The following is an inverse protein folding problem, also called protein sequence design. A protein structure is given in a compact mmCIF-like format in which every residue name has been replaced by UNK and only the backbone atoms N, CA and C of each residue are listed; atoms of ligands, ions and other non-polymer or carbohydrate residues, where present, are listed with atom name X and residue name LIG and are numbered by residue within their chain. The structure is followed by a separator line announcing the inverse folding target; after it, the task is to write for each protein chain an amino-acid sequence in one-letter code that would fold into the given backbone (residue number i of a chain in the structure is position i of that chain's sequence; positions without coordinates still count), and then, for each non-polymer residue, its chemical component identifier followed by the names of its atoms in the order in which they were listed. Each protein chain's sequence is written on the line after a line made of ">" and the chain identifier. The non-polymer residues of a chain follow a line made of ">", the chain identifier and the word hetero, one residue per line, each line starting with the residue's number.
data_IF_829626432067
#
_entry.id   IF_829626432067
#
_cell.length_a   1.000
_cell.length_b   1.000
_cell.length_c   1.000
_cell.angle_alpha   90.00
_cell.angle_beta   90.00
_cell.angle_gamma   90.00
#
_symmetry.space_group_name_H-M   'P 1'
#
loop_
_entity.id
_entity.type
_entity.pdbx_description
1 polymer ?
#
# COMPACT_ATOMS: atom_id res chain seq x y z
N UNK A 1 -15.86 -23.05 1.19
CA UNK A 1 -15.35 -22.92 2.92
C UNK A 1 -15.57 -24.09 3.43
N UNK A 2 -16.41 -24.89 3.47
CA UNK A 2 -16.91 -25.85 3.48
C UNK A 2 -16.00 -27.85 3.69
N UNK A 3 -15.08 -27.18 2.74
CA UNK A 3 -13.44 -28.22 3.05
C UNK A 3 -12.56 -27.51 3.58
N UNK A 4 -12.19 -27.69 4.52
CA UNK A 4 -10.80 -27.05 5.58
C UNK A 4 -9.81 -26.27 4.49
N UNK A 5 -10.24 -24.95 4.98
CA UNK A 5 -9.54 -23.99 4.48
C UNK A 5 -9.97 -23.48 2.95
N UNK A 6 -10.53 -24.07 2.22
CA UNK A 6 -11.06 -23.28 1.13
C UNK A 6 -9.82 -23.55 -0.15
N UNK A 7 -9.96 -23.68 -1.54
CA UNK A 7 -8.69 -23.12 -2.05
C UNK A 7 -8.07 -22.06 -1.81
N UNK A 8 -6.82 -22.05 -2.54
CA UNK A 8 -5.56 -20.99 -2.20
C UNK A 8 -6.15 -20.15 -3.04
N UNK A 9 -5.80 -20.58 -4.33
CA UNK A 9 -6.54 -19.97 -5.51
C UNK A 9 -7.56 -18.75 -5.73
N UNK A 10 -8.75 -19.65 -5.25
CA UNK A 10 -10.08 -19.25 -5.07
C UNK A 10 -9.72 -17.82 -4.26
N UNK A 11 -9.98 -18.13 -2.77
CA UNK A 11 -9.90 -17.71 -1.60
C UNK A 11 -9.67 -16.20 -1.63
N UNK A 12 -8.50 -15.63 -1.97
CA UNK A 12 -8.17 -13.97 -2.27
C UNK A 12 -9.42 -13.71 -2.70
N UNK A 13 -9.74 -13.83 -4.19
CA UNK A 13 -10.53 -13.27 -4.77
C UNK A 13 -12.25 -13.02 -4.29
N UNK A 14 -12.35 -14.50 -3.65
CA UNK A 14 -14.07 -14.83 -2.60
C UNK A 14 -13.50 -13.45 -1.95
N UNK A 15 -12.78 -13.55 -1.06
CA UNK A 15 -12.36 -12.81 -0.03
C UNK A 15 -12.66 -11.27 -0.13
N UNK A 16 -12.24 -10.57 -1.55
CA UNK A 16 -11.68 -9.29 -2.10
C UNK A 16 -13.87 -9.38 -2.40
N UNK A 17 -14.33 -10.07 -2.59
CA UNK A 17 -15.70 -9.50 -3.49
C UNK A 17 -16.81 -9.70 -2.16
N UNK A 18 -16.54 -10.87 -1.22
CA UNK A 18 -17.01 -10.47 -0.08
C UNK A 18 -17.12 -9.19 0.95
N UNK A 19 -15.94 -8.36 0.78
CA UNK A 19 -15.26 -7.50 1.41
C UNK A 19 -16.27 -6.31 0.38
N UNK A 20 -16.09 -6.40 -0.31
CA UNK A 20 -17.04 -5.35 -1.42
C UNK A 20 -18.07 -5.13 -1.35
N UNK A 21 -19.41 -6.21 -1.10
CA UNK A 21 -20.26 -6.40 -0.98
C UNK A 21 -20.96 -6.45 0.22
N UNK A 22 -20.37 -6.48 1.43
CA UNK A 22 -20.57 -6.18 2.69
C UNK A 22 -19.55 -6.26 3.72
N UNK A 23 -19.11 -4.99 3.48
CA UNK A 23 -17.86 -4.59 4.03
C UNK A 23 -17.84 -4.23 5.49
N UNK A 24 -19.61 -4.34 6.17
CA UNK A 24 -19.38 -4.05 7.77
C UNK A 24 -19.86 -5.43 8.20
N UNK A 25 -20.54 -6.15 7.28
CA UNK A 25 -20.97 -7.77 7.90
C UNK A 25 -19.72 -9.05 7.45
N UNK A 26 -18.82 -8.63 6.49
CA UNK A 26 -18.14 -9.81 6.20
C UNK A 26 -16.78 -9.43 6.99
N UNK A 27 -16.43 -10.95 8.08
CA UNK A 27 -15.28 -11.01 8.88
C UNK A 27 -13.99 -11.17 7.61
N UNK A 28 -13.49 -10.25 7.57
CA UNK A 28 -11.72 -10.73 6.71
C UNK A 28 -11.05 -11.59 6.76
N UNK A 29 -10.99 -12.90 6.13
CA UNK A 29 -9.79 -14.03 6.09
C UNK A 29 -8.98 -13.61 5.92
N UNK A 30 -8.49 -13.89 7.34
CA UNK A 30 -6.90 -13.62 7.71
C UNK A 30 -5.82 -14.14 7.20
N UNK A 31 -5.92 -15.36 6.61
CA UNK A 31 -5.05 -16.05 5.27
C UNK A 31 -5.41 -15.55 4.16
N UNK A 32 -6.08 -14.36 3.51
CA UNK A 32 -6.40 -14.08 2.25
C UNK A 32 -6.49 -12.16 2.35
N UNK A 33 -5.95 -12.16 3.77
CA UNK A 33 -6.03 -10.21 3.80
C UNK A 33 -5.19 -9.91 2.55
N UNK A 34 -5.80 -8.74 1.93
CA UNK A 34 -4.67 -7.68 1.20
C UNK A 34 -4.06 -7.29 1.65
N UNK A 35 -4.02 -6.48 2.76
CA UNK A 35 -3.09 -5.47 3.30
C UNK A 35 -2.74 -6.15 4.36
N UNK A 36 -1.76 -6.89 4.91
CA UNK A 36 -1.44 -7.83 5.75
C UNK A 36 -0.31 -8.35 5.49
N UNK A 37 1.17 -8.59 6.22
CA UNK A 37 2.06 -9.30 6.61
C UNK A 37 1.33 -11.18 6.62
N UNK A 38 1.17 -11.19 5.67
CA UNK A 38 0.76 -12.57 5.13
C UNK A 38 2.04 -13.33 5.00
N UNK A 39 2.32 -14.63 6.06
CA UNK A 39 3.79 -15.30 5.34
C UNK A 39 4.00 -15.75 4.37
N UNK A 40 3.55 -16.03 3.48
CA UNK A 40 3.59 -16.51 2.08
C UNK A 40 3.75 -15.88 1.02
N UNK A 41 3.32 -14.17 1.49
CA UNK A 41 3.31 -13.49 0.42
C UNK A 41 4.55 -12.53 0.80
N UNK A 42 5.31 -12.90 2.14
CA UNK A 42 6.62 -12.04 2.22
C UNK A 42 7.63 -12.95 2.28
N UNK A 43 7.44 -13.78 1.49
CA UNK A 43 8.24 -15.35 1.69
C UNK A 43 9.46 -15.01 0.29
N UNK A 44 10.78 -15.40 1.04
CA UNK A 44 11.78 -15.00 -0.07
C UNK A 44 12.64 -16.34 -0.78
N UNK A 45 13.28 -15.99 -1.55
CA UNK A 45 13.46 -17.50 -2.81
C UNK A 45 14.23 -18.58 -1.44
N UNK A 46 14.56 -18.22 -0.59
CA UNK A 46 15.52 -19.14 0.59
C UNK A 46 14.89 -19.55 1.32
N UNK A 47 13.10 -19.19 1.62
CA UNK A 47 12.53 -19.76 2.37
C UNK A 47 12.70 -18.50 3.78
N UNK A 48 13.45 -17.94 3.78
CA UNK A 48 13.09 -16.53 4.93
C UNK A 48 12.26 -15.38 4.36
N UNK A 49 12.55 -14.36 5.21
CA UNK A 49 11.44 -13.37 5.16
C UNK A 49 11.85 -12.03 4.96
N UNK A 50 10.91 -10.95 4.18
CA UNK A 50 11.83 -9.61 3.79
C UNK A 50 10.09 -8.87 4.86
N UNK A 51 11.34 -8.15 6.07
CA UNK A 51 10.29 -7.11 6.71
C UNK A 51 10.47 -6.05 6.60
N UNK A 52 9.18 -4.60 6.50
CA UNK A 52 9.69 -3.50 5.61
C UNK A 52 8.80 -3.01 6.67
N UNK A 53 9.51 -2.20 7.28
CA UNK A 53 8.48 -0.63 8.11
C UNK A 53 8.08 0.54 7.20
N UNK A 54 6.81 1.10 7.65
CA UNK A 54 6.23 1.98 7.25
C UNK A 54 7.35 3.00 6.80
N UNK A 55 7.51 4.13 5.71
CA UNK A 55 8.50 5.09 6.34
C UNK A 55 6.83 6.35 4.84
N UNK A 56 6.32 7.39 5.92
CA UNK A 56 5.61 8.42 5.51
C UNK A 56 6.12 9.26 4.25
N UNK A 57 5.40 9.24 3.01
CA UNK A 57 6.14 9.85 2.25
C UNK A 57 7.58 9.64 1.96
N UNK A 58 8.20 8.26 1.61
CA UNK A 58 9.97 8.00 2.42
C UNK A 58 10.50 9.08 3.28
N UNK A 59 9.62 9.86 4.37
CA UNK A 59 10.90 9.72 5.57
C UNK A 59 11.30 9.14 6.54
N UNK A 60 12.01 9.47 7.19
CA UNK A 60 11.64 8.87 8.60
C UNK A 60 13.26 9.61 9.62
N UNK A 61 13.24 8.83 10.39
CA UNK A 61 14.07 9.94 11.68
C UNK A 61 15.68 8.88 12.60
N UNK A 62 15.91 9.49 12.80
CA UNK A 62 17.19 9.06 13.44
C UNK A 62 17.27 7.84 14.41
N UNK A 63 15.67 8.21 15.12
CA UNK A 63 15.67 7.08 15.88
C UNK A 63 15.16 5.78 15.22
N UNK A 64 13.61 5.87 14.13
CA UNK A 64 13.78 5.16 13.45
C UNK A 64 14.92 4.06 12.99
N UNK A 65 15.89 5.05 12.16
CA UNK A 65 17.04 4.17 11.49
C UNK A 65 17.79 3.40 12.36
N UNK A 66 18.27 3.88 13.48
CA UNK A 66 18.36 3.57 14.33
C UNK A 66 17.92 2.16 14.99
N UNK A 67 16.71 2.00 15.24
CA UNK A 67 15.72 0.94 15.59
C UNK A 67 15.87 0.02 14.44
N UNK A 68 15.78 0.27 12.91
CA UNK A 68 16.08 -0.56 12.01
C UNK A 68 17.38 -1.24 11.59
N UNK A 69 18.76 -0.53 12.30
CA UNK A 69 19.76 -1.16 12.41
C UNK A 69 19.55 -1.97 13.61
N UNK A 70 19.46 -1.74 14.42
CA UNK A 70 19.15 -2.64 15.73
C UNK A 70 18.67 -3.74 15.58
N UNK A 71 16.87 -4.18 14.94
CA UNK A 71 16.62 -4.99 14.58
C UNK A 71 17.09 -6.11 13.48
N UNK A 72 18.17 -5.34 12.70
CA UNK A 72 18.84 -5.87 11.59
C UNK A 72 19.99 -6.41 12.18
N UNK A 73 20.32 -6.15 13.15
CA UNK A 73 21.60 -6.61 13.64
C UNK A 73 20.78 -7.71 14.85
N UNK A 74 20.15 -7.43 15.07
CA UNK A 74 19.61 -8.76 16.50
C UNK A 74 18.91 -10.00 15.58
N UNK A 75 18.56 -9.96 14.29
CA UNK A 75 17.93 -10.53 13.97
C UNK A 75 18.67 -11.49 12.15
N UNK A 76 20.17 -10.45 12.73
CA UNK A 76 20.66 -11.58 11.32
C UNK A 76 20.15 -11.19 9.67
N UNK A 77 19.44 -9.64 9.56
CA UNK A 77 19.20 -9.50 8.50
C UNK A 77 19.98 -8.27 7.79
N UNK A 78 19.69 -8.77 6.68
CA UNK A 78 20.42 -7.62 5.64
C UNK A 78 19.51 -6.24 5.13
N UNK A 79 20.33 -5.16 4.86
CA UNK A 79 19.31 -4.20 4.99
C UNK A 79 19.60 -3.54 3.61
N UNK A 80 18.07 -3.24 2.79
CA UNK A 80 18.22 -2.89 1.33
C UNK A 80 17.50 -1.82 1.42
N UNK A 81 17.74 -0.65 0.95
CA UNK A 81 17.29 0.90 0.71
C UNK A 81 16.40 0.09 -0.46
N UNK A 82 15.27 0.38 -0.99
CA UNK A 82 14.40 0.32 -2.04
C UNK A 82 14.25 1.35 -2.88
N UNK A 83 13.67 1.07 -4.51
CA UNK A 83 13.22 2.30 -5.23
C UNK A 83 11.99 2.75 -4.89
N UNK A 84 11.19 2.39 -3.47
CA UNK A 84 9.47 2.69 -2.98
C UNK A 84 10.02 3.84 -1.80
N UNK A 85 11.19 4.41 -1.69
CA UNK A 85 11.33 4.88 -0.53
C UNK A 85 11.22 4.12 0.70
N UNK A 86 11.69 3.21 0.46
CA UNK A 86 11.28 2.61 2.07
C UNK A 86 12.91 1.54 2.14
N UNK A 87 12.75 0.95 3.24
CA UNK A 87 14.17 -0.14 3.96
C UNK A 87 13.32 -1.33 3.95
N UNK A 88 14.34 -2.27 3.30
CA UNK A 88 13.43 -3.64 3.76
C UNK A 88 14.83 -4.24 4.10
N UNK A 89 14.26 -5.14 5.35
CA UNK A 89 14.62 -6.14 6.35
C UNK A 89 14.70 -7.43 5.64
N UNK A 90 15.80 -8.65 4.83
CA UNK A 90 15.67 -9.28 4.16
C UNK A 90 16.18 -10.29 5.01
N UNK A 91 15.99 -11.95 4.96
CA UNK A 91 16.57 -12.70 5.64
C UNK A 91 16.41 -13.19 6.86
N UNK A 92 14.83 -12.65 7.37
CA UNK A 92 14.54 -12.84 8.67
C UNK A 92 13.56 -14.22 8.67
N UNK A 93 13.84 -14.89 9.48
CA UNK A 93 13.62 -16.21 9.94
C UNK A 93 11.93 -15.98 10.13
N UNK A 94 11.24 -17.32 9.35
CA UNK A 94 10.04 -17.19 9.97
C UNK A 94 9.10 -17.29 11.49
N UNK A 95 10.17 -17.40 12.26
CA UNK A 95 9.55 -17.35 13.93
C UNK A 95 10.70 -16.32 14.94
N UNK A 96 11.48 -15.56 14.05
CA UNK A 96 11.50 -14.61 14.49
C UNK A 96 10.56 -13.17 14.24
N UNK A 97 9.91 -12.95 13.12
CA UNK A 97 8.70 -12.63 12.81
C UNK A 97 7.64 -11.50 13.86
N UNK A 98 7.10 -12.31 14.80
CA UNK A 98 6.82 -11.59 15.63
C UNK A 98 7.63 -10.70 16.65
N UNK A 99 8.56 -11.36 17.00
CA UNK A 99 9.51 -10.73 17.77
C UNK A 99 9.77 -8.99 17.09
N UNK A 100 9.85 -9.41 16.09
CA UNK A 100 10.77 -8.18 15.09
C UNK A 100 9.45 -6.78 14.80
N UNK A 101 8.65 -7.60 14.32
CA UNK A 101 7.69 -6.73 14.41
C UNK A 101 7.28 -5.67 15.60
N UNK A 102 7.20 -6.68 17.12
CA UNK A 102 7.32 -6.05 18.52
C UNK A 102 8.18 -4.88 18.65
N UNK A 103 9.30 -5.05 18.28
CA UNK A 103 10.49 -4.00 18.39
C UNK A 103 10.70 -2.68 17.51
N UNK A 104 10.16 -2.92 15.94
CA UNK A 104 10.09 -2.19 15.32
C UNK A 104 8.64 -1.23 16.03
N UNK A 105 7.25 -2.05 16.25
CA UNK A 105 6.08 -0.92 16.77
C UNK A 105 6.99 -0.89 18.36
N UNK A 106 8.08 -1.48 19.10
CA UNK A 106 8.10 -0.36 19.83
C UNK A 106 8.33 0.98 19.80
N UNK A 107 9.11 1.12 18.32
CA UNK A 107 9.93 2.23 18.16
C UNK A 107 9.16 3.45 17.41
N UNK A 108 7.59 2.53 17.36
CA UNK A 108 6.66 4.12 16.39
C UNK A 108 6.43 3.35 14.85
N UNK A 109 6.85 2.38 14.64
CA UNK A 109 6.78 2.21 13.29
C UNK A 109 6.09 0.94 13.30
N UNK A 110 4.95 0.64 11.92
CA UNK A 110 4.09 0.12 11.63
C UNK A 110 4.41 -0.52 10.12
N UNK A 111 3.57 -1.73 9.77
CA UNK A 111 3.73 -2.73 8.59
C UNK A 111 3.80 -1.63 7.13
N UNK A 112 4.57 -2.02 6.31
CA UNK A 112 5.02 -1.12 5.33
C UNK A 112 3.99 -1.97 4.35
N UNK A 113 3.28 -2.98 4.28
CA UNK A 113 2.27 -3.47 3.18
C UNK A 113 2.67 -3.67 2.18
N UNK A 114 4.33 -4.36 2.43
CA UNK A 114 5.12 -4.26 1.39
C UNK A 114 4.35 -5.31 -0.20
N UNK A 115 4.20 -6.32 0.14
CA UNK A 115 3.47 -6.64 -0.83
C UNK A 115 1.86 -7.74 -1.01
N UNK A 116 1.02 -6.09 -0.26
CA UNK A 116 0.14 -6.33 -0.06
C UNK A 116 -1.10 -5.89 -1.44
N UNK A 117 -2.33 -6.05 -1.48
CA UNK A 117 -3.35 -5.52 -2.82
C UNK A 117 -3.94 -4.18 -1.86
N UNK A 118 -3.06 -3.52 -1.53
CA UNK A 118 -3.64 -1.84 -1.57
C UNK A 118 -2.67 -1.02 -1.50
N UNK A 119 -2.64 0.68 -0.86
CA UNK A 119 -1.50 0.84 -1.16
C UNK A 119 0.08 0.18 -0.49
N UNK A 120 0.91 0.63 -1.71
CA UNK A 120 2.17 -0.01 -1.48
C UNK A 120 3.24 1.44 -1.01
N UNK A 121 2.97 2.17 -1.44
CA UNK A 121 4.02 3.53 -1.31
C UNK A 121 3.64 4.55 -1.80
N UNK A 122 3.56 6.22 -1.07
CA UNK A 122 3.73 6.99 -1.31
C UNK A 122 5.14 7.80 -1.63
N UNK A 123 5.11 7.33 -2.77
CA UNK A 123 6.67 8.25 -3.22
C UNK A 123 6.73 10.12 -3.14
N UNK A 124 7.60 10.98 -2.66
CA UNK A 124 7.62 12.58 -2.16
C UNK A 124 8.82 12.44 -3.07
N UNK A 125 8.84 14.13 -3.71
CA UNK A 125 10.21 14.32 -3.75
C UNK A 125 10.86 15.27 -2.39
N UNK A 126 11.88 16.13 -2.22
CA UNK A 126 11.85 16.96 -1.10
C UNK A 126 11.16 18.16 -0.51
N UNK A 127 10.44 18.31 -1.21
CA UNK A 127 9.34 19.75 -1.56
C UNK A 127 9.60 20.89 -1.13
N UNK A 128 8.57 22.13 -0.82
CA UNK A 128 9.40 23.19 -0.83
C UNK A 128 10.19 23.28 0.37
N UNK A 129 10.07 23.08 1.56
CA UNK A 129 10.97 22.53 2.81
C UNK A 129 12.62 23.06 2.18
N UNK A 130 13.49 22.18 1.35
CA UNK A 130 14.57 21.70 1.04
C UNK A 130 15.04 22.24 -0.37
N UNK A 131 13.99 22.31 -1.34
CA UNK A 131 13.86 22.52 -3.09
C UNK A 131 13.73 24.00 -3.26
N UNK A 132 14.38 24.98 -3.56
CA UNK A 132 14.39 26.10 -4.12
C UNK A 132 13.38 25.87 -5.58
N UNK A 133 12.99 24.83 -6.41
CA UNK A 133 12.36 24.88 -6.96
C UNK A 133 10.98 24.29 -6.73
N UNK A 134 10.88 23.75 -5.70
CA UNK A 134 9.63 23.37 -4.71
C UNK A 134 8.37 24.65 -5.20
N UNK A 135 7.00 24.07 -5.81
CA UNK A 135 6.17 25.20 -5.62
C UNK A 135 4.69 24.71 -4.67
N UNK A 136 4.46 23.80 -4.05
CA UNK A 136 3.71 23.03 -3.31
C UNK A 136 4.54 22.30 -2.39
N UNK A 137 4.08 21.94 -1.08
CA UNK A 137 4.61 20.96 -0.15
C UNK A 137 4.42 19.33 -0.41
N UNK A 138 4.61 19.21 -1.12
CA UNK A 138 4.64 18.00 -2.01
C UNK A 138 5.21 16.71 -1.02
N UNK A 139 5.26 16.53 0.23
CA UNK A 139 6.22 15.78 1.15
C UNK A 139 4.98 15.94 2.40
N UNK A 140 4.48 17.17 2.94
CA UNK A 140 3.31 16.77 3.67
C UNK A 140 2.33 16.29 3.09
N UNK A 141 1.75 16.51 1.78
CA UNK A 141 0.65 16.11 1.35
C UNK A 141 1.00 14.44 0.71
N UNK A 142 1.96 13.79 0.42
CA UNK A 142 2.55 12.50 0.17
C UNK A 142 2.38 12.13 1.59
N UNK A 143 2.77 12.47 2.38
CA UNK A 143 2.56 11.88 3.73
C UNK A 143 1.23 11.64 4.24
N UNK A 144 0.10 12.76 4.25
CA UNK A 144 -0.93 13.21 4.72
C UNK A 144 -2.20 11.99 3.33
N UNK A 145 -1.89 11.77 2.31
CA UNK A 145 -1.94 10.94 1.35
C UNK A 145 -1.66 9.52 1.50
N UNK A 146 -0.80 9.20 2.62
CA UNK A 146 0.06 8.09 2.69
C UNK A 146 -1.11 7.24 3.67
N UNK A 147 -0.86 8.54 4.92
CA UNK A 147 -1.88 8.32 6.43
C UNK A 147 -3.61 7.50 5.93
N UNK A 148 -4.23 8.33 4.52
CA UNK A 148 -5.46 8.35 4.50
C UNK A 148 -5.94 6.68 4.31
N UNK A 149 -4.81 6.44 2.95
CA UNK A 149 -4.42 5.44 2.01
C UNK A 149 -4.27 4.27 2.71
N UNK A 150 -3.53 4.06 3.99
CA UNK A 150 -2.51 3.26 4.52
C UNK A 150 -3.65 2.06 4.75
N UNK A 151 -3.57 0.84 4.97
CA UNK A 151 -4.63 -0.27 5.33
C UNK A 151 -5.57 -0.08 4.42
N UNK A 152 -5.81 0.61 3.36
CA UNK A 152 -6.91 0.30 2.30
C UNK A 152 -6.72 -0.93 1.58
N UNK A 153 -7.74 -1.84 1.07
CA UNK A 153 -7.68 -2.59 0.85
C UNK A 153 -8.37 -2.44 -1.17
N UNK A 154 -7.53 -3.19 -2.13
CA UNK A 154 -7.87 -2.46 -3.50
C UNK A 154 -7.80 -3.89 -4.44
N UNK A 155 -8.28 -4.08 -5.35
CA UNK A 155 -8.32 -5.37 -6.16
C UNK A 155 -6.68 -5.58 -6.63
N UNK A 156 -5.96 -4.57 -6.38
CA UNK A 156 -4.19 -5.35 -7.30
C UNK A 156 -3.46 -3.86 -6.40
N UNK A 157 -2.30 -3.89 -6.45
CA UNK A 157 -1.68 -3.00 -5.55
C UNK A 157 -1.75 -1.65 -6.33
N UNK A 158 -1.40 -0.80 -5.43
CA UNK A 158 -1.49 0.90 -5.54
C UNK A 158 -0.69 1.40 -5.27
N UNK A 159 0.35 2.47 -6.02
CA UNK A 159 1.47 3.66 -6.25
C UNK A 159 1.11 4.58 -6.72
N UNK A 160 1.34 5.65 -5.29
CA UNK A 160 1.02 6.95 -5.60
C UNK A 160 2.36 7.69 -5.66
N UNK A 161 2.66 8.68 -6.11
CA UNK A 161 3.82 9.90 -6.57
C UNK A 161 3.01 11.23 -6.57
N UNK A 162 4.33 11.56 -5.78
CA UNK A 162 3.37 13.17 -5.38
C UNK A 162 5.25 14.35 -5.67
N UNK A 163 5.08 15.13 -6.59
CA UNK A 163 6.09 15.67 -6.89
C UNK A 163 6.23 16.88 -6.69
N UNK A 164 6.77 17.96 -5.85
CA UNK A 164 6.58 19.03 -5.78
C UNK A 164 6.95 20.39 -6.77
N UNK A 165 7.28 19.99 -8.00
CA UNK A 165 7.16 20.82 -9.21
C UNK A 165 7.42 19.48 -10.45
N UNK A 166 6.85 20.15 -12.15
CA UNK A 166 6.86 19.46 -12.83
C UNK A 166 8.25 18.88 -13.34
N UNK A 167 9.19 19.11 -12.53
CA UNK A 167 10.65 18.07 -12.66
C UNK A 167 10.24 16.88 -12.77
N UNK A 168 9.30 16.90 -12.00
CA UNK A 168 8.98 15.34 -11.33
C UNK A 168 9.84 14.33 -10.91
N UNK A 169 10.68 14.81 -9.92
CA UNK A 169 11.50 14.00 -9.46
C UNK A 169 11.03 12.53 -8.34
N UNK A 170 9.78 12.95 -7.86
CA UNK A 170 9.15 11.39 -7.65
C UNK A 170 8.79 10.30 -8.26
N UNK A 171 8.82 10.81 -9.71
CA UNK A 171 8.21 10.19 -11.10
C UNK A 171 6.62 9.76 -11.04
N UNK A 172 5.92 10.98 -10.05
CA UNK A 172 4.72 10.91 -10.02
C UNK A 172 3.94 10.37 -11.20
N UNK A 173 4.13 11.04 -12.52
CA UNK A 173 3.99 10.81 -13.80
C UNK A 173 3.84 9.56 -14.24
N UNK A 174 4.69 8.37 -13.31
CA UNK A 174 4.45 6.78 -13.98
C UNK A 174 3.71 5.63 -12.81
N UNK A 175 2.73 6.49 -11.87
CA UNK A 175 2.21 5.93 -10.83
C UNK A 175 1.00 5.81 -11.33
N UNK A 176 0.02 4.61 -10.46
CA UNK A 176 -1.44 4.72 -10.74
C UNK A 176 -2.44 5.28 -10.40
N UNK A 177 -1.62 7.17 -9.15
CA UNK A 177 -2.22 8.34 -9.14
C UNK A 177 -0.73 8.92 -8.83
N UNK A 178 -0.57 10.17 -9.69
CA UNK A 178 0.48 10.97 -9.66
C UNK A 178 -0.21 12.43 -9.67
N UNK A 179 0.49 12.78 -8.61
CA UNK A 179 0.00 14.24 -8.23
C UNK A 179 1.47 15.33 -8.27
N UNK A 180 1.26 16.09 -9.16
CA UNK A 180 2.28 16.73 -9.79
C UNK A 180 2.28 18.36 -9.25
N UNK A 181 3.03 19.28 -8.29
CA UNK A 181 2.96 20.65 -7.63
C UNK A 181 2.84 21.26 -8.78
N UNK A 182 2.17 22.45 -8.99
CA UNK A 182 2.68 23.58 -10.11
C UNK A 182 1.89 24.75 -9.42
N UNK A 183 2.30 26.13 -9.56
CA UNK A 183 2.21 27.31 -9.23
C UNK A 183 0.68 27.35 -8.75
N UNK A 184 -0.14 27.01 -9.85
CA UNK A 184 -2.05 27.24 -9.47
C UNK A 184 -2.42 25.84 -8.67
N UNK A 185 -1.65 25.26 -7.87
CA UNK A 185 -2.16 24.23 -7.00
C UNK A 185 -1.35 22.93 -7.36
N UNK A 186 -2.51 21.79 -7.95
CA UNK A 186 -1.78 20.41 -7.91
C UNK A 186 -2.73 19.64 -9.19
N UNK A 187 -2.02 19.24 -9.84
CA UNK A 187 -2.45 18.34 -11.12
C UNK A 187 -2.40 16.46 -10.80
N UNK A 188 -3.71 16.06 -11.11
CA UNK A 188 -3.45 14.64 -10.63
C UNK A 188 -3.77 13.78 -11.76
N UNK A 189 -2.81 12.78 -11.73
CA UNK A 189 -2.69 12.32 -13.02
C UNK A 189 -3.35 10.43 -12.41
N UNK A 190 -3.93 10.00 -13.22
CA UNK A 190 -4.48 8.39 -13.11
C UNK A 190 -3.71 7.39 -13.98
N UNK A 191 -3.83 6.22 -14.12
CA UNK A 191 -3.74 5.33 -15.07
C UNK A 191 -1.92 4.77 -14.87
N UNK A 192 -0.99 5.26 -14.14
CA UNK A 192 0.11 5.68 -14.95
C UNK A 192 0.64 4.19 -14.46
N UNK A 193 1.62 3.60 -14.65
CA UNK A 193 2.59 2.36 -14.97
C UNK A 193 4.22 2.43 -15.24
N UNK A 194 4.91 2.23 -14.23
CA UNK A 194 6.15 1.87 -14.15
C UNK A 194 6.96 0.15 -13.56
N UNK A 195 6.91 -0.87 -14.62
CA UNK A 195 6.53 -1.94 -14.01
C UNK A 195 6.79 -3.03 -15.72
N UNK A 196 6.66 -3.89 -15.32
CA UNK A 196 6.64 -4.62 -17.02
C UNK A 196 5.88 -3.74 -18.51
N UNK A 197 4.51 -3.10 -17.78
CA UNK A 197 3.98 -2.13 -18.65
C UNK A 197 4.50 -0.76 -18.64
N UNK A 198 5.00 0.19 -19.10
CA UNK A 198 5.88 1.39 -19.17
C UNK A 198 4.79 2.63 -19.39
N UNK A 199 3.82 3.28 -18.87
CA UNK A 199 2.45 4.44 -19.06
C UNK A 199 2.83 5.70 -18.47
N UNK A 200 2.83 6.74 -18.77
CA UNK A 200 2.54 8.17 -18.22
C UNK A 200 1.10 7.81 -17.89
N UNK A 201 0.78 8.66 -16.89
CA UNK A 201 -0.30 9.21 -16.24
C UNK A 201 -1.32 9.71 -17.31
N UNK A 202 -2.87 9.59 -17.39
CA UNK A 202 -3.11 10.80 -18.04
C UNK A 202 -4.40 11.73 -17.15
N UNK A 203 -4.05 12.54 -17.20
CA UNK A 203 -4.66 14.03 -16.35
C UNK A 203 -6.20 13.70 -16.26
N UNK A 204 -6.53 13.68 -15.15
CA UNK A 204 -7.41 13.14 -14.58
C UNK A 204 -8.40 14.78 -14.30
N UNK A 205 -7.40 15.61 -12.96
CA UNK A 205 -7.86 17.02 -13.08
C UNK A 205 -6.62 17.99 -12.49
N UNK A 206 -6.62 19.04 -12.81
CA UNK A 206 -6.33 20.50 -11.54
C UNK A 206 -7.01 20.80 -10.61
N UNK A 207 -6.79 20.92 -9.43
CA UNK A 207 -7.18 21.77 -8.46
C UNK A 207 -6.36 22.31 -7.53
N UNK A 208 -7.02 23.28 -7.00
CA UNK A 208 -6.52 24.71 -6.07
C UNK A 208 -5.94 24.17 -5.09
N UNK A 209 -6.44 23.49 -3.92
CA UNK A 209 -5.75 23.13 -2.74
C UNK A 209 -5.41 21.71 -2.51
N UNK A 210 -4.83 21.99 -1.37
CA UNK A 210 -3.97 20.43 -0.98
C UNK A 210 -5.43 18.76 -0.05
N UNK A 211 -6.52 19.82 0.15
CA UNK A 211 -7.78 19.43 0.71
C UNK A 211 -8.39 18.73 -0.88
N UNK A 212 -8.49 19.41 -1.91
CA UNK A 212 -8.99 18.86 -2.81
C UNK A 212 -8.58 17.96 -3.85
N UNK A 213 -7.50 17.61 -3.59
CA UNK A 213 -6.64 16.94 -4.21
C UNK A 213 -5.99 15.81 -3.06
N UNK A 214 -6.26 15.73 -2.04
CA UNK A 214 -6.38 14.49 -1.17
C UNK A 214 -7.94 13.74 -1.33
N UNK A 215 -8.99 14.70 -1.65
CA UNK A 215 -10.46 14.22 -1.76
C UNK A 215 -10.29 13.40 -3.48
N UNK A 216 -9.99 14.16 -4.12
CA UNK A 216 -9.85 13.57 -5.85
C UNK A 216 -9.28 11.73 -5.34
N UNK A 217 -7.85 12.60 -5.26
CA UNK A 217 -7.56 10.89 -5.02
C UNK A 217 -7.98 10.02 -4.30
N UNK A 218 -8.66 10.08 -3.15
CA UNK A 218 -10.01 8.75 -1.98
C UNK A 218 -10.65 8.55 -3.21
N UNK A 219 -11.40 9.53 -3.79
CA UNK A 219 -12.62 8.95 -4.51
C UNK A 219 -12.28 8.29 -5.47
N UNK A 220 -10.93 9.07 -6.58
CA UNK A 220 -10.78 8.08 -7.30
C UNK A 220 -10.03 6.44 -6.74
N UNK A 221 -9.83 6.22 -6.05
CA UNK A 221 -9.25 5.05 -5.26
C UNK A 221 -10.50 4.42 -4.63
N UNK A 222 -11.22 5.17 -4.25
CA UNK A 222 -12.60 4.35 -3.81
C UNK A 222 -13.49 3.58 -5.35
N UNK A 223 -13.37 4.74 -6.04
CA UNK A 223 -14.29 4.77 -7.84
C UNK A 223 -13.76 3.05 -8.24
N UNK A 224 -12.24 3.08 -7.84
CA UNK A 224 -11.57 1.94 -8.53
C UNK A 224 -11.85 0.41 -7.89
N UNK A 225 -12.28 0.73 -6.38
CA UNK A 225 -11.89 -0.61 -5.79
C UNK A 225 -13.91 -0.76 -5.44
N UNK A 226 -14.58 0.05 -6.22
CA UNK A 226 -16.21 -0.77 -6.62
C UNK A 226 -16.14 -1.09 -7.74
N UNK A 227 -15.41 -0.79 -8.48
CA UNK A 227 -15.57 -0.98 -10.25
C UNK A 227 -14.91 -2.01 -10.47
N UNK A 228 -13.38 -2.27 -10.48
CA UNK A 228 -12.38 -2.90 -11.01
C UNK A 228 -12.76 -4.36 -10.45
N UNK A 229 -12.24 -5.32 -11.12
CA UNK A 229 -12.18 -6.27 -10.74
C UNK A 229 -10.87 -7.33 -10.14
N UNK A 230 -11.01 -8.09 -9.45
CA UNK A 230 -10.09 -8.62 -8.36
C UNK A 230 -8.68 -8.70 -9.63
N UNK A 231 -7.28 -8.31 -9.36
CA UNK A 231 -6.04 -8.37 -10.25
C UNK A 231 -6.13 -7.08 -11.30
N UNK A 232 -7.10 -6.34 -11.84
CA UNK A 232 -7.01 -5.39 -12.39
C UNK A 232 -6.65 -4.45 -11.94
N UNK A 233 -4.89 -3.85 -12.74
CA UNK A 233 -4.53 -2.62 -12.05
C UNK A 233 -5.25 -1.31 -12.43
N UNK A 234 -4.81 -0.56 -11.86
CA UNK A 234 -5.31 0.51 -11.77
C UNK A 234 -5.65 1.76 -13.48
N UNK A 235 -4.25 1.01 -14.25
CA UNK A 235 -4.27 1.57 -15.75
C UNK A 235 -5.35 0.57 -16.40
N UNK A 236 -5.18 -1.03 -16.01
CA UNK A 236 -6.18 -1.48 -16.94
C UNK A 236 -7.67 -1.92 -16.86
N UNK A 237 -8.02 -1.05 -15.50
CA UNK A 237 -9.37 -0.76 -15.54
C UNK A 237 -9.67 0.33 -15.94
N UNK A 238 -9.27 1.63 -16.15
CA UNK A 238 -9.14 2.64 -16.63
C UNK A 238 -9.12 2.24 -18.38
N UNK A 239 -8.90 2.02 -18.74
CA UNK A 239 -8.74 1.36 -19.87
C UNK A 239 -9.84 0.32 -20.79
N UNK A 240 -10.35 -0.09 -19.52
CA UNK A 240 -11.84 -0.62 -20.07
C UNK A 240 -12.94 -0.27 -19.92
N UNK A 241 -13.13 0.77 -18.59
CA UNK A 241 -13.93 2.02 -18.69
C UNK A 241 -14.11 3.18 -18.88
N UNK A 242 -12.91 3.56 -19.89
CA UNK A 242 -12.90 4.57 -19.85
C UNK A 242 -12.27 6.01 -19.21
N UNK A 243 -11.01 6.56 -19.54
CA UNK A 243 -10.80 8.04 -18.69
C UNK A 243 -12.11 8.61 -18.77
N UNK A 244 -12.66 9.34 -19.73
CA UNK A 244 -13.84 10.08 -19.60
C UNK A 244 -14.90 10.14 -18.83
N UNK A 245 -15.26 8.66 -18.77
CA UNK A 245 -16.10 7.84 -17.50
C UNK A 245 -16.10 8.08 -16.43
N UNK A 246 -14.44 7.78 -15.58
CA UNK A 246 -13.96 8.61 -14.60
C UNK A 246 -14.19 9.98 -14.18
N UNK A 247 -13.97 10.50 -15.06
CA UNK A 247 -13.85 12.35 -15.01
C UNK A 247 -15.17 12.78 -14.70
N UNK A 248 -16.32 11.75 -15.59
CA UNK A 248 -17.91 12.11 -15.36
C UNK A 248 -18.14 12.17 -13.96
N UNK A 249 -18.12 10.43 -13.58
CA UNK A 249 -18.13 10.61 -11.98
C UNK A 249 -17.49 11.03 -11.10
N UNK A 250 -16.40 11.53 -11.34
CA UNK A 250 -15.44 12.36 -10.18
C UNK A 250 -16.23 13.58 -9.84
N UNK A 251 -16.36 14.50 -11.02
CA UNK A 251 -17.11 15.52 -11.47
C UNK A 251 -18.23 16.08 -10.56
N UNK A 252 -18.98 15.17 -10.49
CA UNK A 252 -20.21 15.63 -9.86
C UNK A 252 -19.71 15.43 -8.53
N UNK A 253 -20.14 16.35 -7.29
CA UNK A 253 -19.49 16.43 -5.98
C UNK A 253 -20.48 15.69 -5.20
N UNK A 254 -21.62 15.95 -5.74
CA UNK A 254 -22.17 14.54 -4.48
C UNK A 254 -21.83 13.13 -4.90
N UNK A 255 -21.22 12.51 -5.83
CA UNK A 255 -21.08 11.52 -6.36
C UNK A 255 -19.29 11.06 -5.51
N UNK A 256 -18.78 12.49 -5.79
CA UNK A 256 -17.23 12.50 -5.42
C UNK A 256 -17.24 12.44 -3.65
N UNK A 257 -18.50 13.15 -3.23
CA UNK A 257 -18.47 13.06 -1.30
C UNK A 257 -18.76 12.13 -0.92
N UNK A 258 -19.82 11.16 -1.90
CA UNK A 258 -20.31 9.52 -1.36
C UNK A 258 -19.14 8.79 -1.63
N UNK A 259 -18.42 8.91 -2.21
CA UNK A 259 -17.22 8.01 -2.47
C UNK A 259 -16.54 8.48 -1.28
N UNK A 260 -16.19 9.15 -0.99
CA UNK A 260 -15.04 9.51 0.25
C UNK A 260 -16.19 9.15 1.15
N UNK A 261 -17.60 9.27 1.42
CA UNK A 261 -17.79 8.42 2.73
C UNK A 261 -17.60 6.95 2.97
N UNK A 262 -17.89 6.33 2.09
CA UNK A 262 -17.79 4.86 1.74
C UNK A 262 -16.43 4.99 1.98
N UNK A 263 -15.57 4.97 1.41
CA UNK A 263 -13.76 5.46 1.68
C UNK A 263 -13.66 5.15 2.96
N UNK A 264 -14.36 6.28 3.97
CA UNK A 264 -13.76 6.45 5.48
C UNK A 264 -14.50 4.92 6.46
N UNK A 265 -16.29 4.95 5.92
CA UNK A 265 -16.82 4.04 6.25
C UNK A 265 -15.55 2.51 6.24
N UNK A 266 -15.03 2.28 5.24
CA UNK A 266 -14.37 1.23 4.79
C UNK A 266 -13.35 1.18 5.65
N UNK A 267 -12.16 2.39 5.73
CA UNK A 267 -11.13 2.40 6.88
C UNK A 267 -11.32 2.55 8.03
N UNK A 268 -12.43 2.88 8.54
CA UNK A 268 -12.65 3.18 10.22
C UNK A 268 -12.31 0.96 10.57
N UNK A 269 -13.03 0.51 9.38
CA UNK A 269 -12.94 -1.06 10.00
C UNK A 269 -11.70 -1.58 9.88
N UNK A 270 -11.03 -1.42 8.87
CA UNK A 270 -9.65 -2.16 7.80
C UNK A 270 -8.43 -1.40 8.85
N UNK A 271 -8.20 -0.02 8.85
CA UNK A 271 -7.18 1.02 9.02
C UNK A 271 -6.48 0.08 10.50
N UNK A 272 -5.67 -0.84 10.17
CA UNK A 272 -5.54 -1.66 11.54
C UNK A 272 -3.60 -2.43 11.22
N UNK A 273 -3.16 -2.04 12.36
CA UNK A 273 -1.34 -2.48 11.70
C UNK A 273 -1.28 -4.09 12.15
N UNK A 274 -0.89 -4.89 11.10
CA UNK A 274 -1.16 -6.55 10.76
C UNK A 274 -0.11 -6.63 12.25
N UNK A 275 1.19 -5.96 12.66
CA UNK A 275 2.19 -6.43 13.13
C UNK A 275 1.84 -6.18 14.88
N UNK A 276 1.11 -5.01 14.77
CA UNK A 276 0.43 -5.20 16.53
C UNK A 276 -0.77 -6.14 16.78
N UNK A 277 -1.51 -6.83 15.98
CA UNK A 277 -2.03 -7.99 16.16
C UNK A 277 -1.36 -9.31 16.06
N UNK A 278 -0.77 -9.72 15.49
CA UNK A 278 0.23 -10.54 15.47
C UNK A 278 1.22 -10.41 16.80
N UNK A 279 1.63 -9.44 16.88
CA UNK A 279 2.80 -9.22 18.08
C UNK A 279 1.94 -9.57 19.58
N UNK A 280 0.59 -8.81 19.55
CA UNK A 280 -0.33 -9.20 20.71
C UNK A 280 -0.71 -10.64 21.01
N UNK A 281 -1.07 -11.55 19.92
CA UNK A 281 -1.35 -12.53 19.65
C UNK A 281 -1.00 -13.45 19.04
N UNK A 282 0.42 -13.58 19.59
CA UNK A 282 0.85 -14.62 18.43
C UNK A 282 -0.02 -16.05 17.95
N UNK A 283 -0.26 -16.58 16.91
CA UNK A 283 -0.79 -18.18 17.08
C UNK A 283 0.81 -18.55 16.75
N UNK A 284 1.22 -19.33 17.90
CA UNK A 284 2.64 -20.09 17.69
C UNK A 284 2.62 -21.18 16.26
N UNK A 285 1.67 -21.79 16.24
CA UNK A 285 1.61 -22.46 14.74
C UNK A 285 1.80 -22.23 13.86
N UNK A 286 1.51 -20.65 13.22
CA UNK A 286 1.47 -19.86 12.10
C UNK A 286 3.03 -19.40 12.07
N UNK A 287 3.88 -19.64 12.94
CA UNK A 287 5.28 -18.85 13.09
C UNK A 287 6.09 -20.04 13.32
N UNK A 288 6.05 -21.17 13.14
CA UNK A 288 6.79 -22.07 14.02
C UNK A 288 7.80 -21.84 12.33
N UNK A 289 9.05 -22.72 12.73
CA UNK A 289 10.26 -22.84 11.57
C UNK A 289 9.43 -23.72 10.19
N UNK A 290 9.48 -23.61 9.22
CA UNK A 290 9.07 -24.36 7.70
C UNK A 290 9.89 -25.45 8.26
N UNK A 291 8.99 -26.75 8.27
CA UNK A 291 9.45 -28.00 8.47
C UNK A 291 10.11 -28.06 7.18
N UNK A 292 11.45 -29.12 7.38
CA UNK A 292 12.67 -29.27 6.49
C UNK A 292 11.32 -30.81 6.12
N UNK A 293 11.05 -29.90 4.45
CA UNK A 293 10.65 -31.10 3.58
C UNK A 293 11.03 -32.45 2.92
N UNK A 294 11.93 -32.80 4.03
CA UNK A 294 12.61 -34.46 3.54
C UNK A 294 11.67 -35.29 2.91
N UNK A 295 11.00 -34.95 1.93
CA UNK A 295 10.35 -36.52 1.07
C UNK A 295 11.23 -37.01 1.27
N UNK A 296 10.62 -38.26 2.72
CA UNK A 296 10.90 -39.08 2.57
C UNK A 296 10.51 -40.23 1.39
N UNK A 297 11.64 -40.86 0.66
CA UNK A 297 10.55 -41.47 -1.01
C UNK A 297 9.51 -42.62 -0.11
N UNK A 298 8.38 -42.63 -1.06
CA UNK A 298 7.40 -43.31 -0.60
C UNK A 298 7.36 -44.90 -0.76
N UNK A 299 7.81 -45.70 0.27
CA UNK A 299 8.23 -46.95 -0.33
C UNK A 299 6.94 -47.56 -1.12
#
# INVERSE_FOLDING_TARGET
>A
WKTLNGCPTCRPAINFYLLAEWPLDYQDDAQSRFVNERNHANIQKDGTYSVMPRMWGGMTTPDELLAIAAAAKKYDAAVKVTGGQRIDLLGVKKEDLPAIWADLNAAGMVSGHAYSKGLRTVKTCVGTDWCRFGTQDSTGLGIKLEKKLWGSWTPHKVKLGVSGCPRNCAEATCKDVGVVCVDSGYQIGVAGAAGMDVRETQRLVDVASEEEAIEWTAAFVQLYREHAKYLDRPYKWVDKVGLDWVKEVLSDPAERAALNERFEISQSVYRKDPWAEHASEPEAEKFQPLADLTMEPAE
#
